data_IF_517675051712
#
_entry.id   IF_517675051712
#
_cell.length_a   1.000
_cell.length_b   1.000
_cell.length_c   1.000
_cell.angle_alpha   90.00
_cell.angle_beta   90.00
_cell.angle_gamma   90.00
#
_symmetry.space_group_name_H-M   'P 1'
#
loop_
_entity.id
_entity.type
_entity.pdbx_description
1 polymer ?
#
# COMPACT_ATOMS: atom_id res chain seq x y z
N UNK A 1 9.73 -30.32 -18.02
CA UNK A 1 8.71 -30.21 -17.59
C UNK A 1 8.85 -29.19 -16.10
N UNK A 2 8.31 -28.05 -15.95
CA UNK A 2 7.43 -26.77 -16.38
C UNK A 2 7.92 -25.73 -17.19
N UNK A 3 7.18 -25.40 -18.68
CA UNK A 3 7.34 -24.04 -18.68
C UNK A 3 5.83 -23.26 -18.23
N UNK A 4 6.09 -22.13 -18.11
CA UNK A 4 5.32 -21.33 -17.72
C UNK A 4 5.53 -20.30 -15.98
N UNK A 5 5.07 -19.04 -16.28
CA UNK A 5 4.61 -18.40 -14.80
C UNK A 5 5.83 -16.90 -14.27
N UNK A 6 6.37 -16.93 -15.47
CA UNK A 6 7.37 -15.31 -15.56
C UNK A 6 6.54 -14.19 -15.33
N UNK A 7 5.16 -14.42 -15.73
CA UNK A 7 4.30 -12.90 -15.71
C UNK A 7 3.91 -13.22 -13.84
N UNK A 8 4.42 -13.94 -13.03
CA UNK A 8 3.47 -13.12 -11.84
C UNK A 8 4.75 -12.35 -11.06
N UNK A 9 5.88 -12.55 -11.29
CA UNK A 9 6.98 -11.49 -10.48
C UNK A 9 6.75 -9.69 -11.09
N UNK A 10 6.34 -9.54 -12.06
CA UNK A 10 6.22 -8.04 -12.63
C UNK A 10 5.14 -7.23 -11.76
N UNK A 11 4.35 -7.99 -11.47
CA UNK A 11 2.93 -7.52 -10.35
C UNK A 11 3.66 -6.94 -8.79
N UNK A 12 4.31 -7.94 -8.80
CA UNK A 12 5.16 -7.67 -7.10
C UNK A 12 6.20 -6.54 -7.18
N UNK A 13 6.82 -6.09 -8.33
CA UNK A 13 7.84 -5.10 -7.64
C UNK A 13 7.41 -3.92 -7.58
N UNK A 14 6.09 -3.24 -8.34
CA UNK A 14 5.80 -2.05 -8.39
C UNK A 14 4.56 -2.02 -7.19
N UNK A 15 3.77 -3.27 -6.46
CA UNK A 15 3.02 -3.02 -5.35
C UNK A 15 4.08 -3.18 -4.35
N UNK A 16 5.26 -3.75 -4.08
CA UNK A 16 6.89 -3.99 -3.42
C UNK A 16 6.66 -2.48 -3.04
N UNK A 17 7.37 -1.46 -4.17
CA UNK A 17 7.89 -0.23 -3.92
C UNK A 17 6.36 0.56 -3.21
N UNK A 18 5.81 0.82 -3.91
CA UNK A 18 4.67 1.55 -3.06
C UNK A 18 4.58 0.95 -1.49
N UNK A 19 4.70 0.21 -0.84
CA UNK A 19 4.23 -0.77 0.29
C UNK A 19 5.68 -0.68 1.21
N UNK A 20 7.09 0.11 0.47
CA UNK A 20 7.84 0.55 0.96
C UNK A 20 7.77 1.79 1.37
N UNK A 21 7.30 3.01 0.27
CA UNK A 21 7.31 4.10 0.61
C UNK A 21 6.37 4.27 1.44
N UNK A 22 4.65 3.66 2.04
CA UNK A 22 3.84 3.47 3.21
C UNK A 22 4.51 3.21 4.22
N UNK A 23 5.84 2.17 4.23
CA UNK A 23 6.56 1.85 5.50
C UNK A 23 7.34 2.75 6.15
N UNK A 24 8.32 3.56 4.96
CA UNK A 24 9.17 4.99 5.62
C UNK A 24 8.06 5.71 5.90
N UNK A 25 7.04 6.10 5.29
CA UNK A 25 5.74 7.12 5.56
C UNK A 25 5.78 6.78 7.37
N UNK A 26 5.26 5.87 7.78
CA UNK A 26 4.72 4.83 8.68
C UNK A 26 6.13 5.37 10.04
N UNK A 27 7.37 5.05 9.98
CA UNK A 27 8.36 5.38 10.52
C UNK A 27 8.80 6.56 10.40
N UNK A 28 8.83 7.28 9.37
CA UNK A 28 8.76 9.30 9.67
C UNK A 28 7.81 9.98 10.31
N UNK A 29 6.70 9.54 10.32
CA UNK A 29 5.51 9.86 11.45
C UNK A 29 5.61 9.35 12.70
N UNK A 30 6.22 8.30 12.82
CA UNK A 30 6.57 7.91 13.95
C UNK A 30 7.59 8.31 14.91
N UNK A 31 8.87 9.07 14.38
CA UNK A 31 10.03 9.81 14.86
C UNK A 31 9.39 11.22 15.09
N UNK A 32 8.65 11.70 14.13
CA UNK A 32 9.00 13.20 13.82
C UNK A 32 7.96 13.80 14.25
N UNK A 33 6.45 13.28 15.39
CA UNK A 33 5.52 13.91 15.92
C UNK A 33 5.67 13.41 17.65
N UNK A 34 5.26 14.74 18.47
CA UNK A 34 5.13 14.09 19.70
C UNK A 34 3.25 14.17 19.68
N UNK A 35 2.78 13.90 18.80
CA UNK A 35 1.17 13.81 18.68
C UNK A 35 0.62 12.66 18.98
N UNK A 36 -0.14 12.32 19.97
CA UNK A 36 -1.00 11.35 20.26
C UNK A 36 -1.18 10.47 19.53
N UNK A 37 -2.17 10.97 18.21
CA UNK A 37 -2.42 10.58 17.25
C UNK A 37 -1.51 9.71 16.00
N UNK A 38 0.13 10.24 16.67
CA UNK A 38 0.53 10.31 15.33
C UNK A 38 1.02 8.46 15.37
N UNK A 39 1.31 7.39 16.62
CA UNK A 39 0.93 6.13 16.79
C UNK A 39 -0.23 5.50 16.06
N UNK A 40 -1.53 6.05 16.02
CA UNK A 40 -2.23 5.88 14.89
C UNK A 40 -2.10 5.52 14.02
N UNK A 41 -1.64 7.02 13.25
CA UNK A 41 -1.31 7.08 11.90
C UNK A 41 -0.07 6.25 11.21
N UNK A 42 0.86 6.04 12.09
CA UNK A 42 1.90 5.24 11.82
C UNK A 42 1.59 3.65 11.36
N UNK A 43 0.72 3.15 12.79
CA UNK A 43 0.30 1.75 12.41
C UNK A 43 -1.40 1.65 11.18
N UNK A 44 -1.77 2.71 11.08
CA UNK A 44 -2.33 2.82 10.09
C UNK A 44 -1.65 3.05 7.92
N UNK A 45 -0.65 3.09 8.04
CA UNK A 45 0.65 3.23 7.21
C UNK A 45 1.14 1.70 7.04
N UNK A 46 1.62 1.26 8.25
CA UNK A 46 2.41 -0.05 8.17
C UNK A 46 1.06 -0.99 7.54
N UNK A 47 -0.09 -0.76 8.25
CA UNK A 47 -0.99 -2.07 7.64
C UNK A 47 -1.45 -1.60 6.64
N UNK A 48 -1.10 -0.50 5.88
CA UNK A 48 -2.15 -0.23 4.65
C UNK A 48 -0.36 -0.63 3.56
N UNK A 49 0.53 -0.84 4.18
CA UNK A 49 1.74 -1.45 3.86
C UNK A 49 1.43 -2.81 2.99
N UNK A 50 1.55 -3.42 4.59
CA UNK A 50 1.44 -4.86 4.27
C UNK A 50 0.42 -5.55 3.34
N UNK A 51 -0.79 -4.64 3.14
CA UNK A 51 -2.40 -5.32 2.77
C UNK A 51 -1.76 -5.26 1.23
N UNK A 52 -1.25 -3.67 0.91
CA UNK A 52 -0.78 -3.81 -0.58
C UNK A 52 0.40 -3.69 -1.33
N UNK A 53 1.25 -4.67 -0.37
CA UNK A 53 2.57 -5.85 -0.86
C UNK A 53 1.39 -7.41 -0.73
N UNK A 54 0.44 -7.55 0.06
CA UNK A 54 0.20 -8.78 -0.25
C UNK A 54 -0.90 -8.95 -1.48
N UNK A 55 -1.27 -7.70 -2.06
CA UNK A 55 -2.10 -7.52 -2.79
C UNK A 55 -2.10 -8.45 -4.36
N UNK A 56 -3.13 -9.59 -4.68
CA UNK A 56 -2.57 -10.36 -6.15
C UNK A 56 -2.57 -9.31 -7.10
N UNK A 57 -3.31 -7.97 -7.29
CA UNK A 57 -3.23 -7.27 -8.22
C UNK A 57 -2.07 -6.09 -8.06
N UNK A 58 -2.18 -5.12 -9.05
CA UNK A 58 -1.45 -3.69 -8.84
C UNK A 58 -2.44 -2.81 -8.19
N UNK A 59 -1.70 -1.92 -7.27
CA UNK A 59 -2.62 -0.60 -6.85
C UNK A 59 -3.01 0.04 -7.86
N UNK A 60 -2.00 0.66 -9.09
CA UNK A 60 -2.28 0.89 -10.17
C UNK A 60 -3.04 0.45 -11.21
N UNK A 61 -3.20 -0.93 -11.22
CA UNK A 61 -4.17 -1.40 -12.16
C UNK A 61 -5.70 -1.39 -10.96
N UNK A 62 -5.71 -1.46 -10.16
CA UNK A 62 -7.42 -1.17 -9.37
C UNK A 62 -7.29 0.64 -9.64
N UNK A 63 -6.89 1.35 -9.20
CA UNK A 63 -7.11 2.73 -9.63
C UNK A 63 -7.27 3.04 -10.87
N UNK A 64 -6.76 2.25 -11.61
CA UNK A 64 -6.99 2.34 -13.97
C UNK A 64 -8.37 1.77 -13.61
N UNK A 65 -8.90 0.98 -13.58
CA UNK A 65 -10.06 0.08 -12.98
C UNK A 65 -11.23 0.97 -12.05
N UNK A 66 -11.06 1.27 -11.51
CA UNK A 66 -12.40 1.65 -9.92
C UNK A 66 -11.93 2.99 -9.59
N UNK A 67 -10.95 3.53 -9.78
CA UNK A 67 -10.43 5.20 -10.03
C UNK A 67 -10.40 5.01 -7.95
N UNK A 68 -10.19 6.07 -7.19
CA UNK A 68 -10.26 6.50 -5.57
C UNK A 68 -10.96 5.40 -5.48
N UNK A 69 -12.48 5.27 -5.88
CA UNK A 69 -12.84 4.07 -5.18
C UNK A 69 -12.86 2.85 -4.77
N UNK A 70 -11.58 2.35 -5.94
CA UNK A 70 -11.20 0.79 -6.09
C UNK A 70 -9.97 0.83 -4.44
N UNK A 71 -9.40 2.14 -4.65
CA UNK A 71 -8.40 2.39 -3.60
C UNK A 71 -9.18 1.85 -1.94
N UNK A 72 -10.32 2.78 -2.16
CA UNK A 72 -11.21 2.54 -0.85
C UNK A 72 -11.81 1.05 -0.47
N UNK A 73 -11.78 0.56 -1.61
CA UNK A 73 -11.92 -1.00 -0.92
C UNK A 73 -11.36 -1.67 -0.71
N UNK A 74 -10.08 -1.52 -0.69
CA UNK A 74 -8.85 -2.13 -0.07
C UNK A 74 -9.07 -1.80 1.38
N UNK A 75 -8.96 -3.26 2.09
CA UNK A 75 -8.55 -3.44 3.67
C UNK A 75 -7.76 -2.39 4.29
N UNK A 76 -7.34 -1.79 5.54
CA UNK A 76 -6.36 -0.45 5.77
C UNK A 76 -6.18 0.25 5.04
N UNK A 77 -6.74 0.78 3.67
CA UNK A 77 -6.69 1.67 2.98
C UNK A 77 -7.76 2.81 3.22
N UNK A 78 -7.53 3.67 4.27
CA UNK A 78 -8.72 5.15 4.33
C UNK A 78 -8.73 6.07 3.21
N UNK A 79 -9.65 7.02 3.27
CA UNK A 79 -9.67 8.28 2.68
C UNK A 79 -8.17 8.96 2.28
N UNK A 80 -7.50 9.32 3.52
CA UNK A 80 -6.08 9.97 3.13
C UNK A 80 -5.18 8.94 2.63
N UNK A 81 -5.27 7.71 2.94
CA UNK A 81 -4.12 6.90 2.65
C UNK A 81 -4.49 6.75 1.18
N UNK A 82 -5.66 6.46 0.54
CA UNK A 82 -6.41 6.66 -0.82
C UNK A 82 -5.85 7.95 -1.81
N UNK A 83 -5.59 8.80 -0.99
CA UNK A 83 -5.22 10.06 -1.61
C UNK A 83 -3.77 10.55 -1.87
N UNK A 84 -3.26 9.65 -0.76
CA UNK A 84 -1.64 9.69 -1.24
C UNK A 84 -0.96 9.08 -2.18
N UNK A 85 -1.53 7.64 -2.82
CA UNK A 85 -1.03 7.00 -4.24
C UNK A 85 -1.44 7.93 -5.28
#
# INVERSE_FOLDING_TARGET
>A
MLRGGLAGYCCLAKNANIAKVMRDLGFLTEVGEDDPNAQFRSRAYYRAADTIASLPEDVADIYSKNGIKGLLEIPSVGKNIAAKI
#
